data_IF_565024153890
#
_entry.id   IF_565024153890
#
_cell.length_a   1.000
_cell.length_b   1.000
_cell.length_c   1.000
_cell.angle_alpha   90.00
_cell.angle_beta   90.00
_cell.angle_gamma   90.00
#
_symmetry.space_group_name_H-M   'P 1'
#
loop_
_entity.id
_entity.type
_entity.pdbx_description
1 polymer ?
#
# COMPACT_ATOMS: atom_id res chain seq x y z
N UNK A 1 27.14 27.34 -45.57
CA UNK A 1 26.71 26.90 -43.94
C UNK A 1 27.76 27.40 -43.27
N UNK A 2 27.80 28.53 -42.84
CA UNK A 2 29.39 28.73 -42.01
C UNK A 2 29.30 28.05 -41.11
N UNK A 3 30.40 27.78 -40.28
CA UNK A 3 31.20 26.49 -39.02
C UNK A 3 30.07 26.94 -38.05
N UNK A 4 29.67 28.33 -38.04
CA UNK A 4 28.79 28.36 -36.87
C UNK A 4 27.17 28.12 -36.89
N UNK A 5 26.60 27.97 -37.51
CA UNK A 5 25.28 27.25 -37.40
C UNK A 5 25.38 25.75 -37.35
N UNK A 6 26.15 25.66 -38.07
CA UNK A 6 26.51 23.60 -38.26
C UNK A 6 27.10 23.34 -36.66
N UNK A 7 27.67 24.35 -35.75
CA UNK A 7 27.70 23.93 -34.63
C UNK A 7 26.24 23.68 -33.67
N UNK A 8 25.84 25.04 -33.58
CA UNK A 8 24.27 25.09 -33.42
C UNK A 8 23.43 24.14 -33.79
N UNK A 9 23.05 23.34 -34.85
CA UNK A 9 22.68 22.60 -35.33
C UNK A 9 23.03 20.96 -34.52
N UNK A 10 24.37 20.55 -34.05
CA UNK A 10 24.93 19.71 -33.27
C UNK A 10 24.54 19.83 -31.99
N UNK A 11 24.78 21.17 -31.29
CA UNK A 11 24.54 21.20 -29.89
C UNK A 11 22.96 20.90 -29.83
N UNK A 12 22.29 21.86 -30.59
CA UNK A 12 20.92 21.24 -30.73
C UNK A 12 20.14 19.75 -30.43
N UNK A 13 20.83 18.90 -31.48
CA UNK A 13 20.68 17.33 -31.61
C UNK A 13 21.01 16.92 -30.24
N UNK A 14 22.09 17.02 -29.72
CA UNK A 14 22.99 16.62 -28.61
C UNK A 14 21.42 16.40 -27.50
N UNK A 15 21.48 18.12 -27.27
CA UNK A 15 20.64 18.02 -26.31
C UNK A 15 19.21 17.40 -26.61
N UNK A 16 18.19 17.21 -27.78
CA UNK A 16 17.49 16.72 -27.86
C UNK A 16 17.39 14.97 -27.64
N UNK A 17 18.66 14.51 -28.19
CA UNK A 17 19.16 13.29 -27.31
C UNK A 17 19.35 13.16 -26.25
N UNK A 18 19.86 13.95 -25.38
CA UNK A 18 19.97 13.82 -23.95
C UNK A 18 18.69 13.80 -23.32
N UNK A 19 17.72 14.73 -23.79
CA UNK A 19 16.40 14.80 -23.48
C UNK A 19 15.63 13.29 -23.10
N UNK A 20 15.46 13.27 -25.08
CA UNK A 20 14.99 11.55 -24.99
C UNK A 20 15.74 10.38 -24.05
N UNK A 21 16.68 10.32 -24.15
CA UNK A 21 17.21 9.61 -22.99
C UNK A 21 17.08 9.33 -21.59
N UNK A 22 16.71 10.99 -21.13
CA UNK A 22 16.10 11.01 -19.71
C UNK A 22 14.33 10.60 -19.40
N UNK A 23 13.88 10.92 -20.95
CA UNK A 23 12.03 10.77 -20.90
C UNK A 23 12.20 8.88 -20.79
N UNK A 24 12.97 8.72 -21.83
CA UNK A 24 12.95 6.72 -22.12
C UNK A 24 13.55 6.03 -20.64
N UNK A 25 14.08 6.97 -19.49
CA UNK A 25 14.89 6.15 -18.23
C UNK A 25 13.85 6.86 -17.25
N UNK A 26 13.48 7.78 -17.44
CA UNK A 26 12.29 8.22 -16.01
C UNK A 26 11.31 7.51 -16.87
N UNK A 27 10.71 7.21 -18.12
CA UNK A 27 9.43 5.96 -18.18
C UNK A 27 10.17 4.48 -18.36
N UNK A 28 11.17 4.14 -18.04
CA UNK A 28 11.46 2.88 -17.50
C UNK A 28 11.73 2.71 -16.29
N UNK A 29 11.98 3.42 -15.15
CA UNK A 29 11.80 3.82 -14.07
C UNK A 29 10.32 3.89 -13.47
N UNK A 30 9.76 4.51 -13.94
CA UNK A 30 8.35 4.29 -14.08
C UNK A 30 7.55 2.65 -13.97
N UNK A 31 8.07 2.33 -14.53
CA UNK A 31 7.45 0.98 -15.16
C UNK A 31 7.77 0.06 -14.28
N UNK A 32 8.92 0.26 -13.91
CA UNK A 32 9.76 -0.53 -12.94
C UNK A 32 9.69 -0.66 -11.52
N UNK A 33 8.89 0.64 -11.27
CA UNK A 33 8.49 1.00 -10.00
C UNK A 33 9.54 1.58 -8.56
N UNK A 34 10.24 1.94 -9.75
CA UNK A 34 11.66 2.74 -8.81
C UNK A 34 11.39 3.81 -8.56
N UNK A 35 10.35 4.37 -8.89
CA UNK A 35 10.00 6.10 -8.30
C UNK A 35 9.50 6.28 -6.93
N UNK A 36 9.52 5.03 -5.72
CA UNK A 36 9.62 5.18 -4.69
C UNK A 36 10.23 6.62 -3.88
N UNK A 37 11.36 7.19 -4.21
CA UNK A 37 11.83 8.49 -3.77
C UNK A 37 11.21 9.21 -3.24
N UNK A 38 10.39 9.54 -5.04
CA UNK A 38 9.26 10.44 -5.09
C UNK A 38 8.13 10.76 -4.58
N UNK A 39 7.21 9.59 -3.92
CA UNK A 39 6.67 9.25 -3.77
C UNK A 39 6.44 8.79 -2.22
N UNK A 40 7.41 8.58 -1.90
CA UNK A 40 7.93 7.68 -0.53
C UNK A 40 7.50 9.12 1.07
N UNK A 41 7.21 8.93 1.88
CA UNK A 41 7.53 9.96 2.70
C UNK A 41 8.57 9.61 3.56
N UNK A 42 9.44 10.78 4.56
CA UNK A 42 10.33 10.19 5.38
C UNK A 42 9.75 9.79 6.16
N UNK A 43 9.25 8.39 7.37
CA UNK A 43 9.03 8.39 8.54
C UNK A 43 9.93 8.37 9.69
N UNK A 44 11.16 8.45 9.90
CA UNK A 44 12.20 8.45 10.73
C UNK A 44 11.64 8.88 12.00
N UNK A 45 11.81 9.99 11.66
CA UNK A 45 11.16 11.13 12.86
C UNK A 45 9.74 11.13 12.97
N UNK A 46 8.69 10.16 12.88
CA UNK A 46 7.24 10.15 13.57
C UNK A 46 7.18 9.02 14.46
N UNK A 47 6.13 9.53 15.17
CA UNK A 47 5.95 8.46 16.45
C UNK A 47 4.96 7.99 16.44
N UNK A 48 3.96 8.25 15.35
CA UNK A 48 2.49 7.18 15.10
C UNK A 48 2.94 6.09 13.70
N UNK A 49 2.95 7.34 12.69
CA UNK A 49 3.12 6.52 11.89
C UNK A 49 4.65 5.58 11.17
N UNK A 50 4.86 4.69 10.69
CA UNK A 50 6.07 3.79 10.15
C UNK A 50 5.75 3.45 8.45
N UNK A 51 6.93 2.85 7.89
CA UNK A 51 6.81 2.45 6.97
C UNK A 51 7.09 0.73 7.02
N UNK A 52 6.27 0.30 6.87
CA UNK A 52 6.55 -1.60 7.11
C UNK A 52 7.26 -2.05 5.33
N UNK A 53 8.17 -3.20 5.95
CA UNK A 53 8.45 -3.86 4.82
C UNK A 53 8.29 -5.10 4.98
N UNK A 54 8.19 -6.15 4.73
CA UNK A 54 8.27 -7.59 4.89
C UNK A 54 8.37 -8.57 3.30
N UNK A 55 8.88 -9.88 4.11
CA UNK A 55 9.66 -10.38 2.83
C UNK A 55 8.53 -10.99 2.06
N UNK A 56 7.37 -11.60 2.86
CA UNK A 56 6.12 -11.69 1.70
C UNK A 56 4.86 -10.83 2.11
N UNK A 57 5.68 -9.76 2.03
CA UNK A 57 4.57 -8.60 1.93
C UNK A 57 5.35 -7.60 1.40
N UNK A 58 4.55 -7.34 -0.15
CA UNK A 58 5.16 -6.13 -0.74
C UNK A 58 3.70 -4.95 -1.22
N UNK A 59 4.32 -3.32 -1.54
CA UNK A 59 3.43 -2.99 -1.53
C UNK A 59 2.50 -3.10 -3.20
N UNK A 60 1.44 -3.07 -3.93
CA UNK A 60 1.28 -2.78 -5.29
C UNK A 60 1.88 -1.47 -5.95
N UNK A 61 2.40 -1.90 -6.64
CA UNK A 61 3.61 -0.69 -7.73
C UNK A 61 4.79 -0.35 -7.03
N UNK A 62 5.16 -0.54 -5.91
CA UNK A 62 6.56 -0.24 -4.72
C UNK A 62 6.01 1.11 -4.01
N UNK A 63 4.32 1.08 -3.85
CA UNK A 63 4.17 1.63 -2.90
C UNK A 63 4.58 1.81 -1.71
N UNK A 64 4.67 2.90 -0.52
CA UNK A 64 4.91 2.84 0.54
C UNK A 64 3.87 2.12 1.41
N UNK A 65 3.97 1.39 2.51
CA UNK A 65 3.61 0.62 2.95
C UNK A 65 3.31 1.07 4.25
N UNK A 66 2.44 2.49 4.82
CA UNK A 66 2.65 3.20 6.05
C UNK A 66 1.44 2.75 7.02
N UNK A 67 1.83 2.42 7.90
CA UNK A 67 1.05 2.05 9.21
C UNK A 67 1.23 2.64 10.56
N UNK A 68 0.66 2.32 11.42
CA UNK A 68 0.74 2.85 13.08
C UNK A 68 1.93 1.82 12.90
N UNK A 69 2.56 2.02 13.93
CA UNK A 69 4.00 1.53 15.06
C UNK A 69 3.13 0.57 15.61
N UNK A 70 2.07 0.41 16.27
CA UNK A 70 1.71 -0.21 17.06
C UNK A 70 0.63 -1.62 16.25
N UNK A 71 -0.03 -1.04 15.14
CA UNK A 71 -0.18 -2.10 14.02
C UNK A 71 1.00 -2.77 13.69
N UNK A 72 2.46 -2.58 13.46
CA UNK A 72 3.12 -3.44 12.99
C UNK A 72 3.67 -4.75 13.12
N UNK A 73 3.26 -5.58 14.67
CA UNK A 73 3.60 -6.49 14.69
C UNK A 73 2.68 -7.41 14.11
N UNK A 74 1.18 -7.08 14.08
CA UNK A 74 0.52 -7.53 13.23
C UNK A 74 0.64 -7.84 11.90
N UNK A 75 0.92 -6.97 11.17
CA UNK A 75 1.87 -7.22 10.19
C UNK A 75 3.24 -8.00 10.03
N UNK A 76 3.77 -8.06 10.66
CA UNK A 76 4.76 -8.93 11.19
C UNK A 76 4.04 -10.44 11.45
N UNK A 77 3.00 -10.68 12.33
CA UNK A 77 2.03 -11.90 11.94
C UNK A 77 1.84 -12.31 10.84
N UNK A 78 0.86 -11.30 9.92
CA UNK A 78 0.90 -11.28 8.67
C UNK A 78 1.54 -11.69 7.52
N UNK A 79 3.07 -11.29 7.78
CA UNK A 79 3.74 -11.75 6.49
C UNK A 79 4.31 -13.22 7.11
N UNK A 80 4.49 -13.79 8.83
CA UNK A 80 4.44 -14.86 8.68
C UNK A 80 3.73 -15.61 8.49
N UNK A 81 2.12 -15.51 8.77
CA UNK A 81 1.36 -16.43 7.61
C UNK A 81 1.53 -16.51 6.71
N UNK A 82 1.98 -15.35 5.62
CA UNK A 82 1.82 -15.61 4.40
C UNK A 82 3.29 -16.34 4.00
N UNK A 83 4.08 -16.19 4.65
CA UNK A 83 5.65 -17.68 4.49
C UNK A 83 5.07 -19.20 4.42
N UNK A 84 4.56 -19.10 5.95
CA UNK A 84 4.31 -20.90 6.46
C UNK A 84 3.08 -20.97 5.41
N UNK A 85 2.54 -20.36 4.80
CA UNK A 85 1.28 -20.65 3.55
C UNK A 85 1.55 -20.40 1.92
N UNK A 86 3.26 -20.22 2.07
CA UNK A 86 3.85 -20.02 0.77
C UNK A 86 3.24 -19.04 -0.35
N UNK A 87 2.65 -18.03 0.33
CA UNK A 87 1.95 -16.70 -0.83
C UNK A 87 2.68 -15.61 -0.60
N UNK A 88 2.73 -14.83 -1.20
CA UNK A 88 2.93 -13.36 -1.12
C UNK A 88 1.75 -12.26 -0.75
N UNK A 89 1.19 -11.37 -0.19
CA UNK A 89 0.25 -10.80 0.37
C UNK A 89 0.79 -9.40 -0.38
N UNK A 90 -0.09 -8.51 -1.27
CA UNK A 90 0.39 -7.34 -2.27
C UNK A 90 -0.83 -6.48 -1.30
N UNK A 91 0.33 -5.34 -0.95
CA UNK A 91 -0.82 -4.24 -0.67
C UNK A 91 -1.22 -3.50 -1.30
N UNK A 92 -2.78 -3.24 -1.67
CA UNK A 92 -3.03 -2.56 -2.04
C UNK A 92 -3.25 -1.00 -1.42
N UNK A 93 -3.86 -0.53 -0.46
CA UNK A 93 -4.02 0.17 0.04
C UNK A 93 -3.45 0.12 2.03
N UNK A 94 -2.75 0.67 2.39
CA UNK A 94 -2.92 1.04 4.37
C UNK A 94 -3.01 2.24 4.75
N UNK A 95 -2.13 2.76 4.99
CA UNK A 95 -2.75 4.25 6.15
C UNK A 95 -3.25 4.95 5.01
N UNK A 96 -4.48 5.58 5.05
CA UNK A 96 -5.49 6.66 4.27
C UNK A 96 -5.56 7.88 4.89
N UNK A 97 -5.03 8.51 4.18
CA UNK A 97 -5.23 10.21 4.76
C UNK A 97 -7.07 10.61 4.74
N UNK A 98 -7.26 11.43 5.72
CA UNK A 98 -8.79 11.56 5.79
C UNK A 98 -9.42 11.89 4.66
N UNK A 99 -8.35 13.14 4.03
CA UNK A 99 -9.32 13.54 2.59
C UNK A 99 -8.92 12.61 1.02
N UNK A 100 -8.59 12.05 1.42
CA UNK A 100 -8.30 11.20 0.48
C UNK A 100 -9.58 9.61 0.30
N UNK A 101 -10.11 9.93 -0.77
CA UNK A 101 -11.11 8.79 -1.39
C UNK A 101 -10.29 7.67 -1.46
N UNK A 102 -11.01 6.72 -1.27
CA UNK A 102 -10.69 5.49 -2.15
C UNK A 102 -11.10 4.96 -3.42
N UNK A 103 -10.16 5.08 -4.70
CA UNK A 103 -10.70 4.77 -5.73
C UNK A 103 -11.04 3.38 -5.84
N UNK A 104 -12.16 2.57 -6.71
CA UNK A 104 -12.66 1.07 -6.59
C UNK A 104 -12.49 0.05 -5.11
N UNK A 105 -12.82 1.07 -4.42
CA UNK A 105 -13.62 0.24 -3.44
C UNK A 105 -14.51 -0.69 -3.20
N UNK A 106 -14.49 -2.22 -2.71
CA UNK A 106 -14.69 -3.19 -2.74
C UNK A 106 -16.33 -2.62 -1.86
N UNK A 107 -15.99 -2.23 -0.51
CA UNK A 107 -17.08 -1.67 -0.05
C UNK A 107 -17.01 -0.23 0.52
N UNK A 108 -17.73 0.96 0.32
CA UNK A 108 -17.70 2.54 0.77
C UNK A 108 -17.03 2.39 2.38
N UNK A 109 -16.00 3.27 2.46
CA UNK A 109 -15.87 3.36 3.69
C UNK A 109 -16.44 3.65 4.85
N UNK A 110 -16.41 3.10 5.94
CA UNK A 110 -16.82 3.62 7.04
C UNK A 110 -16.30 4.88 7.74
N UNK A 111 -17.14 5.73 8.66
CA UNK A 111 -16.77 6.98 9.31
C UNK A 111 -15.55 6.85 10.20
N UNK A 112 -15.55 5.74 10.29
CA UNK A 112 -14.54 5.14 11.48
C UNK A 112 -13.84 4.07 10.67
N UNK A 113 -13.26 3.87 9.48
CA UNK A 113 -12.06 3.16 9.16
C UNK A 113 -10.97 3.41 9.95
N UNK A 114 -10.42 1.78 9.95
CA UNK A 114 -9.42 1.59 10.62
C UNK A 114 -8.23 2.00 9.63
N UNK A 115 -7.87 2.06 8.91
CA UNK A 115 -7.41 2.58 7.47
C UNK A 115 -6.63 4.09 7.95
N UNK A 116 -7.64 5.06 8.50
CA UNK A 116 -7.56 6.45 9.09
C UNK A 116 -6.57 6.15 10.08
N UNK A 117 -6.87 5.18 11.59
CA UNK A 117 -5.47 4.88 12.03
C UNK A 117 -4.32 4.35 12.45
N UNK A 118 -3.82 3.64 10.76
CA UNK A 118 -3.52 3.09 10.50
C UNK A 118 -3.24 1.59 11.01
N UNK A 119 -4.41 1.23 11.09
CA UNK A 119 -4.34 -0.31 11.62
C UNK A 119 -5.32 -1.22 10.97
N UNK A 120 -5.26 -1.49 9.42
CA UNK A 120 -5.69 -1.82 8.35
C UNK A 120 -4.93 -1.75 7.04
N UNK A 121 -5.21 -2.42 5.65
CA UNK A 121 -4.48 -2.99 4.83
C UNK A 121 -5.47 -3.92 3.81
N UNK A 122 -5.57 -3.59 2.90
CA UNK A 122 -6.12 -4.05 1.87
C UNK A 122 -5.23 -4.75 0.94
N UNK A 123 -5.45 -5.76 0.17
CA UNK A 123 -4.64 -6.90 -0.48
C UNK A 123 -5.44 -7.26 -1.30
N UNK A 124 -4.00 -8.07 -2.00
CA UNK A 124 -5.00 -9.33 -3.12
C UNK A 124 -3.30 -10.23 -2.70
N UNK A 125 -3.47 -11.66 -3.24
CA UNK A 125 -2.44 -12.55 -2.88
C UNK A 125 -1.97 -12.78 -4.01
N UNK A 126 -0.80 -13.12 -4.37
CA UNK A 126 0.05 -14.02 -5.27
C UNK A 126 0.67 -15.29 -4.80
N UNK A 127 -0.25 -16.23 -5.56
CA UNK A 127 0.53 -17.71 -5.27
C UNK A 127 1.12 -18.31 -6.42
N UNK A 128 2.22 -18.70 -6.85
CA UNK A 128 3.42 -18.91 -7.74
C UNK A 128 3.27 -17.67 -8.69
N UNK A 129 2.68 -18.00 -9.75
CA UNK A 129 2.66 -16.68 -10.88
C UNK A 129 1.50 -16.30 -10.73
N UNK A 130 0.18 -16.38 -10.40
CA UNK A 130 -1.33 -16.31 -10.18
C UNK A 130 -1.73 -15.18 -8.87
N UNK A 131 -2.62 -14.48 -8.88
CA UNK A 131 -2.83 -13.02 -9.02
C UNK A 131 -4.30 -13.31 -8.41
N UNK A 132 -4.83 -13.85 -7.76
CA UNK A 132 -5.92 -13.54 -6.63
C UNK A 132 -6.45 -12.21 -6.32
N UNK A 133 -7.59 -11.72 -6.78
CA UNK A 133 -8.34 -10.62 -6.20
C UNK A 133 -9.44 -10.53 -5.42
N UNK A 134 -10.07 -9.79 -5.14
CA UNK A 134 -11.39 -8.93 -4.21
C UNK A 134 -12.46 -10.33 -4.88
N UNK A 135 -12.88 -10.86 -6.28
CA UNK A 135 -13.77 -11.39 -6.58
C UNK A 135 -13.62 -12.96 -6.03
N UNK A 136 -12.01 -13.52 -6.62
CA UNK A 136 -11.20 -14.55 -6.19
C UNK A 136 -11.39 -15.01 -4.64
N UNK A 137 -11.25 -14.01 -3.67
CA UNK A 137 -11.11 -14.16 -2.47
C UNK A 137 -12.29 -14.21 -1.56
N UNK A 138 -13.75 -14.18 -2.20
CA UNK A 138 -15.14 -14.03 -1.51
C UNK A 138 -15.40 -15.18 -0.58
N UNK A 139 -15.96 -15.47 -0.15
CA UNK A 139 -16.25 -16.41 1.44
C UNK A 139 -17.03 -17.74 0.10
N UNK A 140 -18.00 -17.51 -0.34
CA UNK A 140 -18.06 -19.03 -1.23
C UNK A 140 -17.38 -19.10 -2.14
N UNK A 141 -15.99 -18.45 -2.51
CA UNK A 141 -15.61 -19.31 -3.92
C UNK A 141 -13.84 -19.83 -2.83
N UNK A 142 -13.85 -19.50 -1.64
CA UNK A 142 -12.75 -20.11 -0.35
C UNK A 142 -12.24 -21.93 -0.84
N UNK A 143 -13.34 -22.16 -0.59
CA UNK A 143 -12.85 -24.04 -0.86
C UNK A 143 -12.55 -24.41 -2.47
N UNK A 144 -12.51 -23.21 -3.28
CA UNK A 144 -12.10 -23.59 -4.68
C UNK A 144 -10.75 -22.82 -4.91
N UNK A 145 -10.27 -22.18 -3.98
CA UNK A 145 -8.82 -21.80 -3.83
C UNK A 145 -7.63 -22.73 -3.78
N UNK A 146 -6.77 -22.33 -3.79
CA UNK A 146 -5.41 -23.45 -3.32
C UNK A 146 -5.62 -23.49 -1.94
N UNK A 147 -5.30 -24.66 -1.79
CA UNK A 147 -4.87 -25.25 0.10
C UNK A 147 -4.10 -23.96 0.39
N UNK A 148 -3.26 -23.39 0.08
CA UNK A 148 -2.33 -21.99 0.61
C UNK A 148 -2.89 -20.88 0.52
N UNK A 149 -3.76 -20.41 0.31
CA UNK A 149 -4.82 -19.20 0.46
C UNK A 149 -5.83 -19.51 1.52
N UNK A 150 -6.44 -20.62 1.51
CA UNK A 150 -7.22 -21.30 2.31
C UNK A 150 -6.69 -21.03 4.03
N UNK A 151 -5.08 -22.02 3.46
CA UNK A 151 -5.03 -21.91 5.00
C UNK A 151 -4.27 -20.31 5.71
N UNK A 152 -3.79 -19.58 4.62
CA UNK A 152 -3.55 -18.52 5.26
C UNK A 152 -4.95 -17.81 5.90
N UNK A 153 -6.02 -17.60 4.83
CA UNK A 153 -7.30 -16.89 5.36
C UNK A 153 -7.62 -17.47 6.55
N UNK A 154 -7.11 -18.87 6.84
CA UNK A 154 -7.92 -19.55 8.09
C UNK A 154 -7.16 -19.17 9.54
N UNK A 155 -5.72 -19.21 9.02
CA UNK A 155 -5.10 -18.74 10.46
C UNK A 155 -4.83 -17.06 10.61
N UNK A 156 -5.45 -15.82 9.83
CA UNK A 156 -6.06 -14.92 9.74
C UNK A 156 -7.36 -15.09 10.94
N UNK A 157 -8.62 -15.36 10.45
CA UNK A 157 -9.43 -16.12 11.22
C UNK A 157 -8.97 -16.46 12.17
N UNK A 158 -8.21 -17.23 12.57
CA UNK A 158 -8.30 -17.59 14.00
C UNK A 158 -7.20 -16.75 14.96
N UNK A 159 -6.83 -15.56 14.19
CA UNK A 159 -6.12 -14.54 15.43
C UNK A 159 -7.00 -14.02 16.22
N UNK A 160 -7.19 -13.83 16.94
CA UNK A 160 -7.57 -12.77 18.18
C UNK A 160 -8.26 -11.87 17.76
N UNK A 161 -6.76 -10.92 17.60
CA UNK A 161 -6.18 -9.50 16.99
C UNK A 161 -6.54 -8.79 15.67
N UNK A 162 -6.79 -9.72 15.07
CA UNK A 162 -7.28 -9.72 13.21
C UNK A 162 -8.47 -9.75 13.02
N UNK A 163 -9.22 -9.28 11.86
CA UNK A 163 -10.12 -9.72 11.53
C UNK A 163 -10.21 -9.26 10.19
N UNK A 164 -10.58 -10.84 9.08
CA UNK A 164 -10.47 -10.84 7.61
C UNK A 164 -11.94 -10.41 7.21
N UNK A 165 -11.83 -9.18 6.32
CA UNK A 165 -13.13 -8.20 5.94
C UNK A 165 -14.37 -9.34 5.08
N UNK A 166 -13.49 -10.30 4.54
CA UNK A 166 -14.73 -11.51 4.05
C UNK A 166 -15.84 -12.22 4.99
N UNK A 167 -15.30 -12.12 6.39
CA UNK A 167 -16.14 -12.30 7.51
C UNK A 167 -17.76 -10.86 7.62
N UNK A 168 -17.58 -10.06 7.08
CA UNK A 168 -18.31 -8.68 7.36
C UNK A 168 -19.46 -9.58 7.02
N UNK A 169 -20.64 -8.71 7.60
CA UNK A 169 -22.04 -8.85 6.72
C UNK A 169 -22.03 -8.14 5.58
N UNK A 170 -20.90 -7.09 5.10
CA UNK A 170 -21.19 -6.17 3.96
C UNK A 170 -19.21 -7.01 3.59
N UNK A 171 -19.26 -8.01 2.34
CA UNK A 171 -18.30 -8.66 2.37
C UNK A 171 -17.07 -7.88 2.07
N UNK A 172 -16.08 -7.74 2.50
CA UNK A 172 -14.81 -7.03 2.07
C UNK A 172 -13.45 -7.85 1.88
N UNK A 173 -13.53 -8.87 0.96
CA UNK A 173 -12.38 -10.12 1.39
C UNK A 173 -10.81 -10.01 1.33
N UNK A 174 -11.04 -8.58 0.27
CA UNK A 174 -8.97 -8.10 0.45
C UNK A 174 -9.03 -7.43 1.90
N UNK A 175 -9.52 -7.43 2.86
CA UNK A 175 -9.33 -6.13 4.16
C UNK A 175 -9.09 -6.75 5.14
N UNK A 176 -7.72 -6.50 5.89
CA UNK A 176 -7.84 -6.92 6.89
C UNK A 176 -7.23 -6.06 8.19
N UNK A 177 -7.69 -6.02 9.78
CA UNK A 177 -7.63 -5.24 10.43
C UNK A 177 -7.51 -5.70 11.96
N UNK A 178 -6.92 -4.75 12.24
CA UNK A 178 -6.89 -4.83 14.20
C UNK A 178 -8.49 -3.62 14.36
N UNK A 179 -9.35 -4.51 15.19
CA UNK A 179 -10.66 -3.61 15.08
C UNK A 179 -10.70 -2.14 16.68
N UNK A 180 -9.54 -1.59 16.17
CA UNK A 180 -9.46 -0.60 17.32
C UNK A 180 -10.56 0.24 17.65
N UNK A 181 -11.41 0.95 16.36
CA UNK A 181 -13.12 1.08 16.44
C UNK A 181 -13.48 0.99 16.98
N UNK A 182 -14.08 -0.42 17.53
CA UNK A 182 -14.38 -1.59 17.75
C UNK A 182 -14.08 -1.54 19.48
N UNK A 183 -12.82 -1.86 19.76
CA UNK A 183 -12.14 -2.14 20.77
C UNK A 183 -11.91 -1.08 21.57
N UNK A 184 -11.62 0.31 21.18
CA UNK A 184 -11.34 1.55 21.73
C UNK A 184 -11.50 2.72 21.01
N UNK A 185 -12.60 3.33 20.99
CA UNK A 185 -13.29 4.38 20.19
C UNK A 185 -12.01 5.59 20.34
N UNK A 186 -11.35 5.87 21.50
CA UNK A 186 -10.76 7.03 22.13
C UNK A 186 -9.36 6.71 21.23
N UNK A 187 -8.88 5.73 21.69
CA UNK A 187 -7.24 5.33 21.16
C UNK A 187 -7.54 5.56 19.21
N UNK A 188 -8.82 5.26 18.65
CA UNK A 188 -8.74 5.26 17.54
C UNK A 188 -8.97 6.54 17.16
N UNK A 189 -10.09 7.77 17.56
CA UNK A 189 -9.93 8.74 17.51
C UNK A 189 -8.55 9.68 17.46
N UNK A 190 -8.02 9.40 18.61
CA UNK A 190 -6.37 9.63 18.78
C UNK A 190 -5.60 9.70 17.69
N UNK A 191 -4.92 8.31 17.75
CA UNK A 191 -4.39 7.83 16.27
C UNK A 191 -4.80 8.06 14.69
N UNK A 192 -5.83 8.07 14.79
CA UNK A 192 -6.54 8.49 13.55
C UNK A 192 -6.08 10.29 13.39
N UNK A 193 -6.26 11.47 14.34
CA UNK A 193 -5.88 12.18 13.96
C UNK A 193 -3.96 12.33 14.22
N UNK A 194 -3.20 11.94 14.90
CA UNK A 194 -1.78 11.80 14.95
C UNK A 194 -1.14 11.56 13.65
N UNK A 195 -2.11 10.21 12.89
CA UNK A 195 -1.42 9.93 12.10
C UNK A 195 -1.98 10.76 10.61
N UNK A 196 -2.60 11.60 10.98
CA UNK A 196 -2.94 12.47 10.05
C UNK A 196 -1.65 14.17 9.77
N UNK A 197 -1.51 14.29 11.14
CA UNK A 197 -1.01 15.16 11.15
C UNK A 197 0.62 14.62 10.49
N UNK A 198 0.73 13.65 11.20
CA UNK A 198 2.31 13.30 10.60
C UNK A 198 2.19 13.10 9.40
N UNK A 199 1.28 12.58 8.84
CA UNK A 199 1.04 12.54 7.32
C UNK A 199 1.51 14.07 6.12
N UNK A 200 0.56 14.38 7.00
CA UNK A 200 0.37 16.04 6.31
C UNK A 200 1.46 16.95 5.90
N UNK A 201 2.45 16.61 7.40
CA UNK A 201 3.82 17.54 7.68
C UNK A 201 4.49 16.70 7.39
N UNK A 202 4.71 15.27 7.14
CA UNK A 202 5.50 14.64 6.28
C UNK A 202 5.45 15.08 4.63
N UNK A 203 4.79 15.76 4.16
CA UNK A 203 4.70 16.10 2.51
C UNK A 203 5.08 17.39 2.51
N UNK A 204 6.34 17.00 1.52
CA UNK A 204 7.18 18.28 0.94
C UNK A 204 6.29 19.22 0.59
N UNK A 205 6.77 20.45 0.86
CA UNK A 205 6.00 21.90 0.16
C UNK A 205 5.43 21.81 -1.00
N UNK A 206 6.63 21.27 -2.00
CA UNK A 206 6.62 20.63 -3.64
C UNK A 206 5.97 19.85 -4.24
N UNK A 207 5.38 18.59 -2.95
CA UNK A 207 4.80 17.68 -3.45
C UNK A 207 3.29 18.07 -3.26
N UNK A 208 2.76 19.62 -4.48
CA UNK A 208 1.58 19.83 -3.83
C UNK A 208 -0.16 18.89 -4.34
N UNK A 209 0.80 17.64 -5.38
CA UNK A 209 -0.12 16.47 -5.67
C UNK A 209 -0.56 15.90 -4.47
N UNK A 210 0.21 15.57 -3.15
CA UNK A 210 0.18 14.65 -2.50
C UNK A 210 -0.80 15.46 -1.18
N UNK A 211 -1.10 16.70 -1.18
CA UNK A 211 -1.73 17.39 -0.34
C UNK A 211 -3.31 16.93 -0.29
#
# INVERSE_FOLDING_TARGET
MKNRDFLKIIKGLLMLLILSGAFVWVGFLYCNNNFQFWTHLKTDNFETLTEYRGENIAALKGRQILVNKSFKNHLDTINEYAQQSNIKVIINQSYRHKNRKPSRAVVAPGKYSNHLAGYAIDFNIKHNSIKYFANDLKRNNLSKLPINIQNFIRKIRQNKNLRWGGDFKKEDPIHIDCPINLKNKKDWDEYSRLCDVEYSKGIPKWKIWMK
#
